data_IF_099064601260
#
_entry.id   IF_099064601260
#
_cell.length_a   1.000
_cell.length_b   1.000
_cell.length_c   1.000
_cell.angle_alpha   90.00
_cell.angle_beta   90.00
_cell.angle_gamma   90.00
#
_symmetry.space_group_name_H-M   'P 1'
#
loop_
_entity.id
_entity.type
_entity.pdbx_description
1 polymer ?
#
# COMPACT_ATOMS: atom_id res chain seq x y z
N UNK A 1 3.82 -22.98 -10.93
CA UNK A 1 3.68 -21.99 -10.42
C UNK A 1 5.11 -20.99 -10.62
N UNK A 2 4.66 -19.69 -11.17
CA UNK A 2 5.79 -19.11 -11.95
C UNK A 2 6.90 -18.79 -10.80
N UNK A 3 8.14 -18.04 -10.85
CA UNK A 3 8.99 -18.14 -10.20
C UNK A 3 8.43 -16.08 -9.23
N UNK A 4 7.57 -16.10 -9.85
CA UNK A 4 7.27 -14.17 -9.60
C UNK A 4 6.26 -14.64 -7.94
N UNK A 5 4.73 -15.43 -8.89
CA UNK A 5 4.05 -15.66 -7.69
C UNK A 5 4.66 -16.39 -6.57
N UNK A 6 5.75 -17.23 -6.60
CA UNK A 6 6.50 -17.56 -5.49
C UNK A 6 6.86 -16.38 -4.77
N UNK A 7 8.19 -15.04 -5.31
CA UNK A 7 8.55 -14.17 -4.24
C UNK A 7 7.30 -13.53 -3.88
N UNK A 8 6.30 -13.42 -4.84
CA UNK A 8 5.09 -12.35 -4.05
C UNK A 8 4.32 -13.00 -3.08
N UNK A 9 4.05 -14.48 -2.61
CA UNK A 9 3.61 -14.77 -1.51
C UNK A 9 4.45 -15.00 -0.76
N UNK A 10 6.49 -15.31 -0.56
CA UNK A 10 6.51 -15.12 0.50
C UNK A 10 7.28 -14.07 0.69
N UNK A 11 7.27 -12.49 0.04
CA UNK A 11 6.98 -11.29 0.54
C UNK A 11 5.94 -10.97 1.45
N UNK A 12 4.55 -11.43 0.98
CA UNK A 12 3.57 -11.31 1.78
C UNK A 12 3.32 -11.88 3.14
N UNK A 13 4.20 -13.53 3.13
CA UNK A 13 4.19 -13.90 4.44
C UNK A 13 4.78 -13.52 5.05
N UNK A 14 6.39 -12.73 4.55
CA UNK A 14 7.22 -11.72 5.96
C UNK A 14 6.36 -10.57 6.50
N UNK A 15 6.41 -9.47 5.46
CA UNK A 15 5.50 -8.59 5.89
C UNK A 15 4.43 -8.70 6.84
N UNK A 16 3.33 -9.90 6.78
CA UNK A 16 2.31 -10.41 7.59
C UNK A 16 3.02 -10.89 8.64
N UNK A 17 3.95 -11.27 8.93
CA UNK A 17 4.69 -12.16 10.24
C UNK A 17 5.63 -10.40 11.11
N UNK A 18 5.43 -8.95 10.33
CA UNK A 18 6.12 -8.31 10.45
C UNK A 18 5.13 -6.95 10.88
N UNK A 19 4.35 -6.73 11.08
CA UNK A 19 2.98 -5.82 10.91
C UNK A 19 2.89 -5.81 12.73
N UNK A 20 2.66 -5.03 13.64
CA UNK A 20 1.81 -5.27 14.96
C UNK A 20 0.91 -4.58 14.74
N UNK A 21 -0.01 -4.21 14.17
CA UNK A 21 -0.87 -3.35 13.80
C UNK A 21 -1.42 -3.71 12.60
N UNK A 22 -2.70 -3.67 12.33
CA UNK A 22 -3.04 -3.49 10.28
C UNK A 22 -4.78 -2.89 11.08
N UNK A 23 -5.29 -2.17 10.37
CA UNK A 23 -6.53 -1.43 9.92
C UNK A 23 -7.10 -1.70 8.09
N UNK A 24 -8.48 -1.84 8.43
CA UNK A 24 -9.27 -1.91 7.37
C UNK A 24 -9.31 0.00 6.42
N UNK A 25 -8.81 0.04 5.24
CA UNK A 25 -9.30 1.56 4.11
C UNK A 25 -10.23 0.95 3.01
N UNK A 26 -10.74 2.13 2.85
CA UNK A 26 -11.96 1.82 1.91
C UNK A 26 -11.07 1.23 0.59
N UNK A 27 -10.08 0.99 0.10
CA UNK A 27 -9.86 -0.13 -0.97
C UNK A 27 -8.61 -1.19 -0.51
N UNK A 28 -8.79 -1.68 0.88
CA UNK A 28 -8.00 -2.62 1.20
C UNK A 28 -7.56 -2.69 2.80
N UNK A 29 -6.24 -2.81 2.99
CA UNK A 29 -5.47 -3.36 4.10
C UNK A 29 -4.28 -2.43 4.54
N UNK A 30 -4.14 -1.25 5.35
CA UNK A 30 -3.34 -0.63 5.82
C UNK A 30 -2.60 -1.43 6.89
N UNK A 31 -1.21 -1.41 6.73
CA UNK A 31 -0.25 -2.23 7.87
C UNK A 31 0.74 -1.26 8.49
N UNK A 32 0.93 -1.68 10.02
CA UNK A 32 1.82 -0.67 10.62
C UNK A 32 2.62 -1.31 11.58
N UNK A 33 4.01 -0.75 11.44
CA UNK A 33 4.75 -1.12 12.58
C UNK A 33 5.25 0.12 13.41
N UNK A 34 4.21 -0.24 14.81
CA UNK A 34 4.81 0.62 16.03
C UNK A 34 5.69 1.28 16.62
N UNK A 35 6.79 0.30 16.53
CA UNK A 35 8.02 1.02 17.17
C UNK A 35 8.85 1.20 16.32
N UNK A 36 8.78 1.19 14.38
CA UNK A 36 9.10 1.20 13.56
C UNK A 36 8.51 2.51 12.57
N UNK A 37 7.99 3.65 13.27
CA UNK A 37 7.19 4.39 12.54
C UNK A 37 8.02 5.36 11.67
N UNK A 38 9.30 5.12 10.79
CA UNK A 38 9.92 5.33 9.90
C UNK A 38 10.09 4.44 9.27
N UNK A 39 9.97 3.47 8.67
CA UNK A 39 10.48 2.05 8.06
C UNK A 39 9.11 1.83 6.97
N UNK A 40 9.77 2.51 6.01
CA UNK A 40 8.31 2.76 4.94
C UNK A 40 7.94 0.95 4.26
N UNK A 41 8.81 -0.03 4.15
CA UNK A 41 8.65 -1.23 3.84
C UNK A 41 7.65 -1.53 4.90
N UNK A 42 7.46 -1.33 6.22
CA UNK A 42 6.83 -1.82 7.30
C UNK A 42 5.53 -1.23 7.53
N UNK A 43 5.27 0.10 7.29
CA UNK A 43 4.28 1.35 7.28
C UNK A 43 3.97 1.04 5.61
N UNK A 44 2.86 0.54 5.03
CA UNK A 44 2.03 0.64 3.97
C UNK A 44 0.74 0.66 3.47
N UNK A 45 -0.38 1.36 2.68
CA UNK A 45 -1.47 0.57 2.51
C UNK A 45 -1.38 -0.33 1.20
N UNK A 46 -2.25 -1.39 1.00
CA UNK A 46 -2.29 -1.96 0.21
C UNK A 46 -3.52 -2.64 -0.36
N UNK A 47 -3.45 -2.14 -1.94
CA UNK A 47 -4.79 -2.30 -2.78
C UNK A 47 -5.12 -2.98 -2.73
N UNK A 48 -5.84 -3.73 -2.42
CA UNK A 48 -6.32 -5.27 -2.63
C UNK A 48 -8.18 -4.80 -3.05
N UNK A 49 -8.96 -3.88 -3.08
CA UNK A 49 -9.92 -3.98 -3.68
C UNK A 49 -9.85 -2.73 -5.30
N UNK A 50 -10.05 -3.22 -6.68
CA UNK A 50 -9.87 -2.34 -7.33
C UNK A 50 -11.18 -1.80 -7.92
N UNK A 51 -11.02 -0.29 -7.65
CA UNK A 51 -11.91 0.94 -8.43
C UNK A 51 -11.87 1.24 -9.44
N UNK A 52 -11.95 1.29 -10.85
CA UNK A 52 -11.88 1.67 -11.93
C UNK A 52 -11.54 3.51 -12.15
N UNK A 53 -12.58 3.87 -10.79
CA UNK A 53 -13.10 4.89 -10.99
C UNK A 53 -12.42 5.83 -10.27
N UNK A 54 -11.49 5.17 -8.83
CA UNK A 54 -10.83 6.16 -8.09
C UNK A 54 -9.49 6.58 -8.40
N UNK A 55 -9.77 8.43 -8.29
CA UNK A 55 -8.46 8.42 -8.88
C UNK A 55 -7.06 8.48 -7.94
N UNK A 56 -5.99 8.95 -8.49
CA UNK A 56 -4.92 9.11 -7.64
C UNK A 56 -4.76 10.23 -6.39
N UNK A 57 -5.48 11.04 -6.64
CA UNK A 57 -5.51 11.90 -6.01
C UNK A 57 -6.59 11.48 -4.06
N UNK A 58 -7.50 10.60 -5.21
CA UNK A 58 -8.16 10.16 -3.86
C UNK A 58 -7.99 9.68 -2.80
N UNK A 59 -7.10 8.25 -3.38
CA UNK A 59 -5.93 7.42 -3.06
C UNK A 59 -5.00 8.29 -1.73
N UNK A 60 -4.37 9.48 -2.82
CA UNK A 60 -3.32 10.45 -1.80
C UNK A 60 -4.35 10.70 -0.62
N UNK A 61 -5.20 11.46 -0.45
CA UNK A 61 -6.05 11.87 0.49
C UNK A 61 -6.05 10.49 1.45
N UNK A 62 -6.90 9.31 1.45
CA UNK A 62 -7.41 8.16 1.95
C UNK A 62 -6.10 7.94 3.10
N UNK A 63 -4.54 7.89 2.07
CA UNK A 63 -3.40 7.70 2.54
C UNK A 63 -3.10 8.57 3.43
N UNK A 64 -3.07 9.97 3.51
CA UNK A 64 -2.66 11.11 4.33
C UNK A 64 -3.83 10.84 5.81
N UNK A 65 -4.93 10.84 5.39
CA UNK A 65 -5.82 10.06 6.41
C UNK A 65 -5.55 9.05 7.22
N UNK A 66 -5.16 7.77 6.84
CA UNK A 66 -4.71 6.63 7.65
C UNK A 66 -3.20 6.26 7.89
N UNK A 67 -2.96 7.25 7.33
CA UNK A 67 -0.95 7.11 7.95
C UNK A 67 -0.43 8.78 8.17
N UNK A 68 -1.54 9.37 8.56
CA UNK A 68 -1.45 10.70 9.34
C UNK A 68 -0.55 11.01 10.37
N UNK A 69 -0.02 9.89 11.02
CA UNK A 69 1.17 10.11 11.92
C UNK A 69 2.44 9.77 11.69
N UNK A 70 2.49 9.33 10.14
CA UNK A 70 3.91 9.34 9.71
C UNK A 70 3.82 10.19 8.97
N UNK A 71 5.45 10.34 8.50
CA UNK A 71 6.13 11.53 7.87
C UNK A 71 6.24 11.30 6.11
N UNK A 72 5.83 9.79 5.27
CA UNK A 72 5.53 9.00 4.08
C UNK A 72 4.23 8.49 4.20
N UNK A 73 4.22 8.42 2.89
CA UNK A 73 2.83 7.40 2.41
C UNK A 73 3.82 6.00 1.31
N UNK A 74 3.10 5.17 1.92
CA UNK A 74 3.81 3.80 0.58
C UNK A 74 2.49 3.06 0.03
N UNK A 75 2.41 3.24 -0.67
CA UNK A 75 1.44 1.98 -1.59
C UNK A 75 2.05 0.48 -2.54
N UNK A 76 1.24 -0.08 -1.70
CA UNK A 76 1.29 -1.21 -2.43
C UNK A 76 0.15 -1.62 -3.56
N UNK A 77 0.71 -1.26 -5.16
CA UNK A 77 -0.39 -2.16 -5.85
C UNK A 77 0.33 -3.23 -6.29
N UNK A 78 -0.66 -3.94 -6.88
CA UNK A 78 -0.14 -6.07 -7.01
C UNK A 78 -0.64 -5.84 -8.35
N UNK A 79 -1.79 -5.26 -8.79
CA UNK A 79 -2.38 -5.28 -10.40
C UNK A 79 -1.68 -4.05 -11.11
N UNK A 80 -1.14 -4.63 -12.28
CA UNK A 80 -0.02 -4.12 -13.03
C UNK A 80 -0.97 -3.32 -13.40
N UNK A 81 -1.84 -3.58 -14.02
CA UNK A 81 -2.93 -2.33 -15.24
C UNK A 81 -2.96 -1.18 -14.28
N UNK A 82 -3.87 -1.42 -12.90
CA UNK A 82 -3.97 -0.78 -12.11
C UNK A 82 -2.84 0.58 -11.27
N UNK A 83 -1.77 -0.66 -11.75
CA UNK A 83 -0.57 0.32 -11.21
C UNK A 83 0.14 1.61 -12.39
N UNK A 84 -0.30 1.20 -13.43
CA UNK A 84 -0.01 1.77 -14.57
C UNK A 84 -0.64 2.92 -15.16
N UNK A 85 -1.96 2.80 -14.78
CA UNK A 85 -3.06 3.53 -14.89
C UNK A 85 -3.28 5.06 -13.68
N UNK A 86 -2.54 4.45 -12.11
CA UNK A 86 -2.52 5.28 -11.09
C UNK A 86 -1.09 5.97 -11.21
N UNK A 87 -0.17 5.64 -12.05
CA UNK A 87 1.37 5.99 -11.52
C UNK A 87 1.57 7.34 -12.12
N UNK A 88 0.91 7.90 -13.21
CA UNK A 88 1.58 9.79 -13.38
C UNK A 88 0.73 10.74 -12.36
N UNK A 89 -0.46 9.68 -12.07
CA UNK A 89 -0.87 10.98 -10.59
C UNK A 89 -0.67 10.97 -9.55
N UNK A 90 0.02 9.84 -9.20
CA UNK A 90 0.67 9.37 -7.96
C UNK A 90 1.96 10.15 -8.12
N UNK A 91 2.87 10.29 -9.31
CA UNK A 91 3.88 10.53 -9.51
C UNK A 91 3.73 12.26 -9.60
N UNK A 92 2.95 13.12 -9.96
CA UNK A 92 2.42 14.59 -9.88
C UNK A 92 2.34 14.96 -8.12
N UNK A 93 2.18 13.42 -7.50
CA UNK A 93 1.75 14.00 -6.15
C UNK A 93 3.36 14.34 -5.17
N UNK A 94 4.28 13.86 -5.56
CA UNK A 94 5.31 13.23 -5.02
C UNK A 94 5.48 11.95 -4.08
#
# INVERSE_FOLDING_TARGET
>A
MKTFDRAAAFRRAVEERSYTRKEPWSLGTAFFHDDFPAKWVLNFLRLEHEDPKVSAAEIAREADKVMGGLRHRMLHVEDAATAARLWPGLEALG
#
